data_IF_219936058825
#
_entry.id   IF_219936058825
#
_cell.length_a   1.000
_cell.length_b   1.000
_cell.length_c   1.000
_cell.angle_alpha   90.00
_cell.angle_beta   90.00
_cell.angle_gamma   90.00
#
_symmetry.space_group_name_H-M   'P 1'
#
loop_
_entity.id
_entity.type
_entity.pdbx_description
1 polymer ?
#
# COMPACT_ATOMS: atom_id res chain seq x y z
N UNK A 1 14.33 21.43 37.09
CA UNK A 1 12.64 20.69 36.96
C UNK A 1 11.92 20.70 35.28
N UNK A 2 11.36 19.90 35.47
CA UNK A 2 10.85 19.50 33.68
C UNK A 2 9.41 20.31 33.81
N UNK A 3 9.08 20.88 32.40
CA UNK A 3 8.25 21.69 32.49
C UNK A 3 7.25 20.97 31.18
N UNK A 4 6.27 20.93 30.70
CA UNK A 4 5.06 20.43 30.03
C UNK A 4 5.86 21.45 28.97
N UNK A 5 5.68 20.56 27.20
CA UNK A 5 5.77 21.00 25.84
C UNK A 5 4.78 20.15 25.49
N UNK A 6 4.63 20.83 24.48
CA UNK A 6 3.80 19.79 23.14
C UNK A 6 4.32 19.59 21.97
N UNK A 7 4.64 18.65 21.75
CA UNK A 7 4.95 17.82 20.36
C UNK A 7 3.98 17.49 19.57
N UNK A 8 4.56 17.76 18.47
CA UNK A 8 3.94 17.41 16.95
C UNK A 8 4.52 16.43 16.44
N UNK A 9 3.43 15.08 16.37
CA UNK A 9 3.31 13.89 15.85
C UNK A 9 2.90 13.86 14.54
N UNK A 10 3.49 13.04 13.41
CA UNK A 10 2.75 12.30 11.98
C UNK A 10 2.30 11.38 12.18
N UNK A 11 0.94 10.89 12.43
CA UNK A 11 1.04 9.65 12.84
C UNK A 11 0.10 8.92 11.13
N UNK A 12 1.42 7.90 10.91
CA UNK A 12 0.86 7.17 9.32
C UNK A 12 -0.59 5.92 9.83
N UNK A 13 -1.27 6.00 9.13
CA UNK A 13 -2.55 4.89 9.06
C UNK A 13 -2.80 4.85 7.73
N UNK A 14 -2.09 3.39 7.16
CA UNK A 14 -2.05 3.29 5.55
C UNK A 14 -1.93 4.53 4.72
N UNK A 15 -2.70 4.78 4.03
CA UNK A 15 -3.02 5.59 3.12
C UNK A 15 -3.32 7.68 3.83
N UNK A 16 -3.32 7.22 4.82
CA UNK A 16 -3.63 8.42 5.87
C UNK A 16 -2.72 9.08 6.93
N UNK A 17 -2.67 10.21 6.53
CA UNK A 17 -1.17 10.74 7.77
C UNK A 17 -1.94 11.92 8.05
N UNK A 18 -2.04 11.94 9.90
CA UNK A 18 -2.41 12.36 10.67
C UNK A 18 -2.15 13.23 11.65
N UNK A 19 -2.26 14.66 11.96
CA UNK A 19 -1.36 14.95 12.95
C UNK A 19 -1.89 14.97 14.44
N UNK A 20 -1.04 15.40 15.23
CA UNK A 20 -1.24 14.50 16.51
C UNK A 20 -0.57 15.57 17.61
N UNK A 21 -0.97 16.29 18.48
CA UNK A 21 0.35 16.96 19.35
C UNK A 21 -0.12 16.26 20.72
N UNK A 22 1.21 16.02 21.52
CA UNK A 22 0.89 15.31 22.45
C UNK A 22 1.82 16.09 23.31
N UNK A 23 1.20 16.14 24.97
CA UNK A 23 1.90 16.99 25.70
C UNK A 23 2.70 16.24 26.29
N UNK A 24 3.94 16.16 26.74
CA UNK A 24 4.95 15.71 27.61
C UNK A 24 5.99 16.42 28.36
N UNK A 25 6.22 16.05 29.26
CA UNK A 25 7.65 16.89 29.98
C UNK A 25 8.93 17.12 28.71
N UNK A 26 9.59 18.46 28.88
CA UNK A 26 10.19 18.32 27.88
C UNK A 26 11.56 17.53 28.59
N UNK A 27 11.98 17.12 29.51
CA UNK A 27 13.57 16.14 29.28
C UNK A 27 12.78 14.57 29.46
N UNK A 28 11.51 14.21 28.45
CA UNK A 28 11.13 13.04 28.27
C UNK A 28 11.85 12.75 26.92
N UNK A 29 12.56 11.39 26.99
CA UNK A 29 13.36 10.60 25.89
C UNK A 29 12.00 9.58 25.00
N UNK A 30 12.14 10.14 24.03
CA UNK A 30 11.97 9.41 22.71
C UNK A 30 12.63 8.54 21.98
N UNK A 31 12.27 7.36 21.74
CA UNK A 31 13.09 6.24 21.47
C UNK A 31 12.73 5.49 19.78
N UNK A 32 13.69 5.40 18.66
CA UNK A 32 13.25 4.69 17.73
C UNK A 32 12.70 3.54 17.95
N UNK A 33 11.45 2.98 17.32
CA UNK A 33 10.67 1.95 17.86
C UNK A 33 9.86 1.60 19.15
N UNK A 34 9.77 2.84 19.73
CA UNK A 34 8.94 2.70 21.41
C UNK A 34 7.99 2.34 20.44
N UNK A 35 6.84 2.06 21.34
CA UNK A 35 5.30 1.78 20.82
C UNK A 35 4.54 3.34 22.40
N UNK A 36 3.38 3.87 21.13
CA UNK A 36 2.36 4.51 22.35
C UNK A 36 1.02 4.19 21.73
N UNK A 37 0.34 4.68 23.05
CA UNK A 37 -1.34 4.71 22.43
C UNK A 37 -1.70 6.03 22.64
N UNK A 38 -2.30 6.21 21.25
CA UNK A 38 -2.75 7.37 21.06
C UNK A 38 -4.14 7.13 20.15
N UNK A 39 -5.32 8.02 20.16
CA UNK A 39 -6.59 7.68 19.14
C UNK A 39 -6.84 6.51 19.30
N UNK A 40 -6.82 5.91 20.14
CA UNK A 40 -7.77 4.08 20.19
C UNK A 40 -6.93 3.53 19.49
N UNK A 41 -5.35 3.56 19.35
CA UNK A 41 -4.92 2.66 18.24
C UNK A 41 -3.18 2.65 18.90
N UNK A 42 -2.66 2.08 18.09
CA UNK A 42 -1.17 1.58 18.95
C UNK A 42 -0.65 2.18 17.68
N UNK A 43 0.70 2.72 18.28
CA UNK A 43 1.73 3.39 17.15
C UNK A 43 3.33 3.07 16.98
N UNK A 44 3.73 2.52 16.50
CA UNK A 44 5.54 3.12 16.29
C UNK A 44 6.39 4.01 16.14
N UNK A 45 7.06 4.57 16.84
CA UNK A 45 8.09 5.50 16.35
C UNK A 45 8.67 5.08 15.63
N UNK A 46 9.24 5.74 13.89
CA UNK A 46 10.10 5.67 12.75
C UNK A 46 10.59 6.77 13.01
N UNK A 47 10.91 7.54 12.96
CA UNK A 47 11.49 8.24 12.99
C UNK A 47 11.78 9.75 13.84
N UNK A 48 13.04 10.35 14.48
CA UNK A 48 12.43 11.41 15.60
C UNK A 48 13.43 12.39 14.79
N UNK A 49 12.94 13.55 14.24
CA UNK A 49 13.27 14.83 13.88
C UNK A 49 13.96 15.79 14.47
N UNK A 50 15.08 16.59 14.39
CA UNK A 50 15.56 17.58 14.84
C UNK A 50 16.05 18.23 14.35
N UNK A 51 16.62 19.42 14.65
CA UNK A 51 16.97 20.75 13.86
C UNK A 51 18.83 19.74 13.01
N UNK A 52 18.86 20.23 11.87
CA UNK A 52 19.64 19.64 11.50
C UNK A 52 19.47 18.20 10.21
N UNK A 53 20.73 17.72 9.89
CA UNK A 53 20.75 16.35 9.30
C UNK A 53 20.69 15.00 10.13
N UNK A 54 20.88 15.28 11.27
CA UNK A 54 21.22 14.36 12.13
C UNK A 54 19.82 13.67 12.55
N UNK A 55 20.13 12.17 12.57
CA UNK A 55 18.75 10.87 12.28
C UNK A 55 19.30 10.31 14.03
N UNK A 56 18.76 10.95 15.11
CA UNK A 56 19.35 10.34 16.39
C UNK A 56 18.03 8.96 16.47
N UNK A 57 18.56 8.20 17.33
CA UNK A 57 17.96 6.89 17.62
C UNK A 57 17.20 7.11 19.01
N UNK A 58 17.92 8.16 19.92
CA UNK A 58 17.16 8.63 21.16
C UNK A 58 17.13 10.26 21.12
N UNK A 59 15.89 11.06 21.60
CA UNK A 59 15.97 12.19 21.36
C UNK A 59 15.03 13.01 22.78
N UNK A 60 15.63 14.25 23.81
CA UNK A 60 14.70 14.44 24.51
C UNK A 60 14.13 15.25 24.23
N UNK A 61 12.52 15.02 24.41
CA UNK A 61 11.17 16.13 24.19
C UNK A 61 11.69 17.61 23.72
N UNK A 62 12.69 18.22 24.51
CA UNK A 62 13.35 19.82 24.36
C UNK A 62 14.04 20.01 22.60
N UNK A 63 14.18 18.87 22.38
CA UNK A 63 15.39 18.31 20.99
C UNK A 63 14.29 18.07 19.82
N UNK A 64 13.28 17.80 20.16
CA UNK A 64 12.08 17.37 19.23
C UNK A 64 11.64 18.49 18.38
N UNK A 65 11.67 18.07 16.90
CA UNK A 65 10.90 18.91 16.18
C UNK A 65 9.81 18.59 15.69
N UNK A 66 9.49 17.45 15.59
CA UNK A 66 8.52 16.06 15.21
C UNK A 66 8.48 14.49 15.23
N UNK A 67 7.56 14.17 15.79
CA UNK A 67 8.36 12.55 15.53
C UNK A 67 7.06 11.76 14.58
N UNK A 68 7.11 10.87 14.47
CA UNK A 68 6.81 10.32 13.27
C UNK A 68 6.72 8.93 13.69
N UNK A 69 5.39 8.26 13.58
CA UNK A 69 5.00 7.10 13.45
C UNK A 69 4.22 6.10 13.00
N UNK A 70 3.97 5.26 13.05
CA UNK A 70 2.80 4.41 11.81
C UNK A 70 2.19 3.32 13.10
N UNK A 71 1.24 3.14 12.41
CA UNK A 71 -0.01 2.42 13.05
C UNK A 71 0.57 0.85 13.44
N UNK A 72 0.32 -0.24 13.86
CA UNK A 72 0.90 -1.24 14.01
C UNK A 72 -0.39 -2.16 14.47
N UNK A 73 -1.26 -1.46 15.19
CA UNK A 73 -2.34 -2.43 15.82
C UNK A 73 -3.48 -3.35 14.39
N UNK A 74 -3.53 -2.32 13.41
CA UNK A 74 -4.22 -2.78 12.39
C UNK A 74 -3.38 -2.27 11.27
N UNK A 75 -3.55 -2.49 10.36
CA UNK A 75 -3.40 -1.87 8.79
C UNK A 75 -4.48 -1.51 8.17
N UNK A 76 -4.99 -0.06 7.74
CA UNK A 76 -5.88 0.21 7.10
C UNK A 76 -5.23 0.63 5.51
N UNK A 77 -6.18 -0.01 4.43
CA UNK A 77 -5.76 -0.39 3.35
C UNK A 77 -7.18 0.58 2.99
N UNK A 78 -6.87 0.98 1.31
CA UNK A 78 -7.74 1.70 0.61
C UNK A 78 -7.82 0.69 -0.84
N UNK A 79 -9.12 0.31 -0.90
CA UNK A 79 -9.19 -0.54 -2.31
C UNK A 79 -10.11 0.77 -3.34
N UNK A 80 -9.42 0.57 -4.32
CA UNK A 80 -10.48 0.87 -5.38
C UNK A 80 -10.81 -0.22 -6.71
N UNK A 81 -11.90 -0.23 -7.04
CA UNK A 81 -12.76 -1.00 -7.56
C UNK A 81 -12.75 -0.96 -9.08
N UNK A 82 -12.69 -1.54 -10.35
CA UNK A 82 -12.94 -0.89 -11.30
C UNK A 82 -13.74 -1.79 -12.27
N UNK A 83 -15.01 -1.31 -12.57
CA UNK A 83 -15.86 -1.87 -13.58
C UNK A 83 -15.79 -1.37 -14.82
N UNK A 84 -14.82 -1.20 -15.81
CA UNK A 84 -14.92 -0.24 -16.71
C UNK A 84 -14.71 0.95 -16.73
N UNK A 85 -15.58 1.99 -16.66
CA UNK A 85 -15.44 3.33 -17.22
C UNK A 85 -15.52 3.85 -15.41
N UNK A 86 -16.20 2.72 -14.35
CA UNK A 86 -16.76 2.91 -13.44
C UNK A 86 -16.03 2.60 -12.10
N UNK A 87 -15.77 3.29 -11.86
CA UNK A 87 -14.64 3.27 -10.29
C UNK A 87 -15.66 3.66 -9.07
N UNK A 88 -15.19 3.65 -8.11
CA UNK A 88 -15.13 3.50 -6.51
C UNK A 88 -14.44 2.63 -5.55
N UNK A 89 -14.19 3.61 -4.27
CA UNK A 89 -13.23 2.96 -3.21
C UNK A 89 -13.72 2.95 -1.89
N UNK A 90 -13.20 2.00 -1.28
CA UNK A 90 -13.37 2.04 0.21
C UNK A 90 -12.12 1.77 0.87
N UNK A 91 -12.41 1.21 1.88
CA UNK A 91 -11.16 1.32 3.28
C UNK A 91 -11.36 0.28 4.57
N UNK A 92 -10.28 -1.04 4.36
CA UNK A 92 -10.89 -2.16 5.23
C UNK A 92 -9.44 -1.86 6.23
N UNK A 93 -9.63 -2.42 7.20
CA UNK A 93 -8.73 -2.67 8.14
C UNK A 93 -8.82 -4.45 8.55
N UNK A 94 -7.36 -4.87 8.46
CA UNK A 94 -7.06 -6.15 8.45
C UNK A 94 -5.62 -5.99 9.59
N UNK A 95 -5.52 -7.55 9.87
CA UNK A 95 -3.74 -7.38 10.81
C UNK A 95 -3.12 -7.01 9.77
N UNK A 96 -2.17 -6.65 10.67
CA UNK A 96 -0.79 -5.92 9.69
C UNK A 96 -0.09 -7.00 8.74
N UNK A 97 -0.47 -8.46 9.54
CA UNK A 97 0.49 -9.39 8.58
C UNK A 97 -0.28 -10.07 8.00
N UNK A 98 -1.09 -9.24 7.70
CA UNK A 98 -2.47 -10.48 6.99
C UNK A 98 -1.97 -10.54 5.31
N UNK A 99 -1.47 -11.53 4.23
CA UNK A 99 -0.94 -11.07 3.32
C UNK A 99 -1.77 -11.15 2.39
N UNK A 100 -1.76 -10.35 0.90
CA UNK A 100 -2.56 -10.23 0.11
C UNK A 100 -1.93 -10.94 -1.54
N UNK A 101 -2.70 -11.59 -1.96
CA UNK A 101 -1.74 -11.64 -3.31
C UNK A 101 -2.68 -11.49 -4.84
N UNK A 102 -2.00 -10.96 -5.87
CA UNK A 102 -2.43 -10.22 -6.75
C UNK A 102 -3.68 -11.59 -7.90
N UNK A 103 -4.00 -11.38 -8.19
CA UNK A 103 -5.06 -12.67 -9.17
C UNK A 103 -6.08 -13.41 -7.89
N UNK A 104 -5.92 -12.53 -6.76
CA UNK A 104 -7.01 -13.09 -5.48
C UNK A 104 -8.44 -13.13 -6.24
N UNK A 105 -9.14 -13.98 -5.66
CA UNK A 105 -10.58 -13.32 -6.32
C UNK A 105 -11.21 -12.94 -4.84
N UNK A 106 -11.91 -11.74 -4.71
CA UNK A 106 -12.71 -10.89 -3.59
C UNK A 106 -13.79 -10.80 -3.84
N UNK A 107 -14.98 -11.39 -2.86
CA UNK A 107 -16.15 -10.71 -2.81
C UNK A 107 -16.84 -9.76 -2.34
N UNK A 108 -17.51 -8.76 -2.64
CA UNK A 108 -17.76 -7.62 -2.20
C UNK A 108 -19.29 -7.31 -2.60
N UNK A 109 -20.20 -7.01 -1.99
CA UNK A 109 -21.54 -6.93 -2.05
C UNK A 109 -22.42 -7.53 -3.07
N UNK A 110 -22.10 -9.16 -3.03
CA UNK A 110 -22.13 -10.27 -4.40
C UNK A 110 -21.80 -10.24 -5.30
N UNK A 111 -20.72 -9.52 -5.18
CA UNK A 111 -20.17 -9.13 -6.89
C UNK A 111 -18.14 -9.74 -6.37
N UNK A 112 -18.33 -10.21 -7.34
CA UNK A 112 -16.81 -10.70 -7.40
C UNK A 112 -15.84 -10.03 -8.36
N UNK A 113 -14.69 -9.75 -7.60
CA UNK A 113 -13.41 -9.13 -8.20
C UNK A 113 -12.08 -10.01 -7.91
N UNK A 114 -11.19 -9.52 -8.42
CA UNK A 114 -10.23 -9.83 -9.01
C UNK A 114 -8.62 -8.72 -8.54
N UNK A 115 -8.05 -9.23 -7.26
CA UNK A 115 -6.73 -8.34 -7.42
C UNK A 115 -5.63 -8.28 -8.45
N UNK A 116 -5.87 -7.10 -8.82
CA UNK A 116 -4.95 -6.45 -10.14
C UNK A 116 -3.71 -6.09 -9.67
N UNK A 117 -3.57 -5.11 -8.45
CA UNK A 117 -2.38 -4.69 -8.62
C UNK A 117 -2.24 -4.28 -6.54
N UNK A 118 -1.30 -4.53 -6.16
CA UNK A 118 -0.88 -3.92 -4.78
C UNK A 118 -0.18 -2.97 -4.66
N UNK A 119 -0.17 -1.60 -3.87
CA UNK A 119 0.61 -0.57 -4.37
C UNK A 119 1.06 -0.44 -2.42
N UNK A 120 2.53 0.10 -2.34
CA UNK A 120 2.40 0.24 -1.40
C UNK A 120 3.42 1.32 -0.47
N UNK A 121 2.72 2.51 -1.58
CA UNK A 121 3.41 4.15 -1.19
C UNK A 121 4.32 4.64 -2.19
N UNK A 122 5.67 3.57 -2.26
CA UNK A 122 6.53 3.68 -3.77
C UNK A 122 6.59 2.77 -4.57
N UNK A 123 6.14 1.38 -4.27
CA UNK A 123 6.01 0.21 -5.03
C UNK A 123 4.70 -0.79 -5.82
N UNK A 124 4.97 -0.62 -6.80
CA UNK A 124 3.88 -0.99 -7.56
C UNK A 124 3.51 -2.72 -8.28
N UNK A 125 3.06 -3.53 -7.17
CA UNK A 125 3.46 -5.00 -7.84
C UNK A 125 1.31 -5.65 -8.72
N UNK A 126 2.23 -6.36 -9.69
CA UNK A 126 1.17 -6.83 -10.65
C UNK A 126 1.32 -8.08 -10.17
N UNK A 127 2.41 -8.68 -9.53
CA UNK A 127 2.56 -9.89 -9.72
C UNK A 127 2.81 -10.36 -7.87
N UNK A 128 2.16 -11.51 -7.76
CA UNK A 128 3.31 -11.66 -6.45
C UNK A 128 2.48 -11.20 -5.39
N UNK A 129 2.65 -11.06 -4.06
CA UNK A 129 2.08 -11.41 -2.86
C UNK A 129 2.79 -9.86 -2.04
N UNK A 130 2.24 -9.22 -1.02
CA UNK A 130 3.04 -8.51 -0.13
C UNK A 130 1.77 -7.99 0.93
N UNK A 131 2.49 -7.87 2.15
CA UNK A 131 1.52 -8.03 3.35
C UNK A 131 1.53 -6.66 3.75
N UNK A 132 -0.13 -7.32 4.68
CA UNK A 132 -0.97 -5.81 4.51
C UNK A 132 -0.29 -4.08 5.26
N UNK A 133 0.69 -4.25 6.43
CA UNK A 133 1.09 -3.43 6.76
C UNK A 133 2.31 -2.42 5.58
N UNK A 134 2.35 -3.11 4.62
CA UNK A 134 3.34 -2.59 3.60
C UNK A 134 2.15 -2.13 2.60
N UNK A 135 0.91 -2.36 2.22
CA UNK A 135 0.17 -1.93 1.27
C UNK A 135 -0.56 -0.67 1.70
N UNK A 136 -1.04 0.14 0.91
CA UNK A 136 -1.55 1.71 1.11
C UNK A 136 -3.19 1.22 0.58
N UNK A 137 -2.83 0.66 -0.74
CA UNK A 137 -4.09 0.95 -1.86
C UNK A 137 -3.94 -0.81 -2.67
N UNK A 138 -5.25 -1.62 -2.99
CA UNK A 138 -5.53 -2.57 -3.25
C UNK A 138 -6.29 -2.23 -4.81
N UNK A 139 -5.90 -2.16 -5.85
CA UNK A 139 -6.71 -2.09 -7.04
C UNK A 139 -7.39 -3.59 -7.42
N UNK A 140 -8.94 -3.20 -7.70
CA UNK A 140 -9.36 -4.09 -8.13
C UNK A 140 -10.30 -4.24 -9.01
N UNK A 141 -10.42 -5.41 -10.26
CA UNK A 141 -10.69 -5.40 -11.61
C UNK A 141 -11.79 -6.14 -11.63
N UNK A 142 -12.83 -6.27 -12.64
CA UNK A 142 -13.79 -7.57 -12.43
C UNK A 142 -13.18 -8.61 -13.38
N UNK A 143 -13.23 -9.93 -12.57
CA UNK A 143 -12.34 -11.23 -13.76
C UNK A 143 -13.16 -11.05 -15.15
N UNK A 144 -12.04 -11.49 -16.28
CA UNK A 144 -12.74 -11.81 -16.79
C UNK A 144 -13.85 -12.91 -17.33
N UNK A 145 -14.58 -12.65 -18.52
CA UNK A 145 -15.41 -13.34 -18.38
C UNK A 145 -15.40 -14.84 -19.52
N UNK A 146 -15.39 -15.91 -19.05
CA UNK A 146 -15.62 -16.96 -20.20
C UNK A 146 -15.68 -16.65 -21.99
N UNK A 147 -16.41 -15.66 -21.98
CA UNK A 147 -16.44 -15.43 -23.15
C UNK A 147 -14.91 -14.25 -23.61
N UNK A 148 -14.78 -13.44 -22.64
CA UNK A 148 -13.42 -12.60 -22.78
C UNK A 148 -12.00 -13.43 -22.95
N UNK A 149 -12.06 -14.53 -21.76
CA UNK A 149 -10.99 -15.35 -21.99
C UNK A 149 -10.96 -16.52 -23.22
N UNK A 150 -12.23 -16.38 -23.80
CA UNK A 150 -12.05 -17.48 -25.03
C UNK A 150 -11.28 -16.59 -26.14
N UNK A 151 -12.08 -15.44 -26.12
CA UNK A 151 -11.21 -14.34 -27.28
C UNK A 151 -10.24 -13.81 -27.71
N UNK A 152 -9.43 -14.06 -25.95
CA UNK A 152 -7.86 -13.79 -25.94
C UNK A 152 -7.64 -15.39 -26.48
N UNK A 153 -8.04 -16.55 -26.27
CA UNK A 153 -7.15 -17.55 -26.76
C UNK A 153 -7.21 -17.74 -27.93
N UNK A 154 -8.30 -16.81 -28.60
CA UNK A 154 -8.31 -16.93 -29.91
C UNK A 154 -7.40 -16.26 -30.83
N UNK A 155 -7.13 -14.98 -30.28
CA UNK A 155 -6.55 -14.16 -30.45
C UNK A 155 -5.17 -14.65 -30.75
N UNK A 156 -4.64 -15.11 -29.42
CA UNK A 156 -3.37 -15.91 -29.40
C UNK A 156 -3.17 -16.70 -30.37
N UNK A 157 -3.86 -17.87 -30.66
CA UNK A 157 -3.35 -18.91 -31.48
C UNK A 157 -3.49 -18.14 -32.73
N UNK A 158 -4.75 -17.17 -33.19
CA UNK A 158 -4.62 -16.57 -34.90
C UNK A 158 -2.74 -16.13 -34.67
N UNK A 159 -2.48 -15.52 -33.87
CA UNK A 159 -1.33 -14.76 -34.03
C UNK A 159 0.10 -15.80 -34.11
N UNK A 160 -0.14 -16.71 -33.57
CA UNK A 160 1.03 -17.55 -33.42
C UNK A 160 0.95 -18.41 -34.90
N UNK A 161 -0.01 -18.73 -35.36
CA UNK A 161 -0.79 -19.53 -37.22
C UNK A 161 -0.21 -19.00 -38.43
N UNK A 162 1.01 -19.99 -38.43
CA UNK A 162 1.25 -19.34 -39.86
C UNK A 162 2.48 -18.55 -40.20
N UNK A 163 3.13 -18.11 -38.92
CA UNK A 163 4.01 -16.60 -38.95
C UNK A 163 5.65 -17.51 -37.94
N UNK A 164 5.94 -16.01 -38.03
CA UNK A 164 6.81 -16.46 -37.46
C UNK A 164 6.53 -15.73 -35.84
N UNK A 165 6.91 -17.11 -34.72
CA UNK A 165 6.15 -16.40 -33.66
C UNK A 165 7.12 -15.26 -32.75
N UNK A 166 6.77 -14.45 -31.94
CA UNK A 166 7.57 -13.32 -31.39
C UNK A 166 7.48 -14.50 -30.06
N UNK A 167 9.06 -13.94 -29.28
CA UNK A 167 9.65 -14.31 -28.20
C UNK A 167 8.64 -14.66 -27.45
N UNK A 168 8.64 -15.62 -26.57
CA UNK A 168 7.66 -15.76 -25.40
C UNK A 168 7.67 -14.75 -24.54
N UNK A 169 8.88 -14.27 -24.38
CA UNK A 169 8.83 -13.22 -23.04
C UNK A 169 8.09 -11.84 -23.87
N UNK A 170 8.51 -11.43 -24.73
CA UNK A 170 8.15 -10.41 -25.75
C UNK A 170 6.07 -10.66 -25.61
N UNK A 171 5.60 -12.07 -26.22
CA UNK A 171 4.45 -12.09 -25.94
C UNK A 171 3.59 -11.66 -24.99
N UNK A 172 4.00 -12.25 -23.50
CA UNK A 172 4.05 -11.92 -22.28
C UNK A 172 3.96 -10.97 -21.92
N UNK A 173 5.09 -10.15 -22.24
CA UNK A 173 5.02 -8.42 -21.85
C UNK A 173 3.83 -7.94 -22.48
N UNK A 174 3.03 -8.15 -23.68
CA UNK A 174 2.55 -7.40 -24.15
C UNK A 174 0.99 -8.23 -23.08
N UNK A 175 0.93 -9.13 -23.13
CA UNK A 175 -0.30 -9.43 -22.42
C UNK A 175 -0.83 -8.34 -20.82
N UNK A 176 0.85 -8.38 -20.37
CA UNK A 176 1.06 -7.76 -19.29
C UNK A 176 0.46 -6.38 -19.38
N UNK A 177 0.75 -5.79 -20.39
CA UNK A 177 0.44 -4.59 -20.51
C UNK A 177 -0.59 -3.74 -20.69
N UNK A 178 -1.28 -4.79 -21.90
CA UNK A 178 -3.09 -5.28 -22.41
C UNK A 178 -3.49 -5.17 -20.99
N UNK A 179 -3.50 -5.69 -19.87
CA UNK A 179 -3.83 -5.75 -18.39
C UNK A 179 -3.98 -4.53 -17.73
N UNK A 180 -2.65 -4.30 -17.81
CA UNK A 180 -2.19 -3.22 -16.78
C UNK A 180 -2.80 -1.51 -17.60
N UNK A 181 -3.41 -1.73 -18.42
CA UNK A 181 -4.03 -0.56 -19.38
C UNK A 181 -4.03 0.78 -18.33
N UNK A 182 -2.89 1.83 -18.41
CA UNK A 182 -3.32 3.10 -17.78
C UNK A 182 -2.34 2.86 -16.45
N UNK A 183 -1.99 1.61 -16.05
CA UNK A 183 -0.95 1.58 -15.08
C UNK A 183 0.07 1.54 -15.50
N UNK A 184 0.98 2.16 -15.30
CA UNK A 184 1.95 2.00 -15.78
C UNK A 184 2.99 1.28 -14.96
N UNK A 185 3.22 0.84 -15.48
CA UNK A 185 4.17 0.10 -15.07
C UNK A 185 5.22 0.19 -14.67
N UNK A 186 5.50 0.01 -15.01
CA UNK A 186 6.57 0.33 -14.42
C UNK A 186 7.02 -0.60 -13.25
N UNK A 187 6.93 -0.84 -13.00
CA UNK A 187 6.74 -1.76 -11.89
C UNK A 187 7.16 -2.85 -12.28
N UNK A 188 7.70 -3.29 -12.32
CA UNK A 188 7.72 -4.33 -13.10
C UNK A 188 9.06 -4.89 -12.75
N UNK A 189 9.28 -5.13 -12.72
CA UNK A 189 10.46 -5.54 -12.11
C UNK A 189 10.98 -6.51 -11.75
#
# INVERSE_FOLDING_TARGET
>A
SSKPINIQFTLSDGPDSIPFEMEVDDDEVFTLNDEFDALDRLWLITRLETEGDAKPRHLAAKEVRRVWACRIDNAQIKRTFTDGEISFSDSIEVEPDKVFSCGTIVKHRGETWRIRALHSGTARTLTGKMIARNIKRIFLHRPPTPGEIAERKKLERGKWKGQDFPGREEHQQKWREHDDEGSRRGERN
#
